data_IF_128215995655
#
_entry.id   IF_128215995655
#
_cell.length_a   1.000
_cell.length_b   1.000
_cell.length_c   1.000
_cell.angle_alpha   90.00
_cell.angle_beta   90.00
_cell.angle_gamma   90.00
#
_symmetry.space_group_name_H-M   'P 1'
#
loop_
_entity.id
_entity.type
_entity.pdbx_description
1 polymer ?
#
# COMPACT_ATOMS: atom_id res chain seq x y z
N UNK A 1 -11.57 -22.79 11.86
CA UNK A 1 -10.78 -23.62 10.75
C UNK A 1 -9.83 -22.74 10.48
N UNK A 2 -8.46 -22.80 10.01
CA UNK A 2 -8.01 -21.96 9.03
C UNK A 2 -8.59 -22.51 7.57
N UNK A 3 -8.77 -21.48 6.33
CA UNK A 3 -9.17 -22.35 5.11
C UNK A 3 -7.84 -22.76 4.56
N UNK A 4 -8.37 -24.12 4.11
CA UNK A 4 -6.91 -24.67 3.37
C UNK A 4 -6.59 -23.87 2.04
N UNK A 5 -5.77 -23.03 2.40
CA UNK A 5 -4.91 -22.68 0.58
C UNK A 5 -5.31 -23.98 -0.11
N UNK A 6 -5.91 -23.70 -1.41
CA UNK A 6 -5.61 -24.78 -2.33
C UNK A 6 -4.79 -24.29 -3.27
N UNK A 7 -4.75 -25.38 -4.30
CA UNK A 7 -3.12 -24.83 -5.32
C UNK A 7 -3.64 -22.97 -6.49
N UNK A 8 -4.68 -22.95 -6.37
CA UNK A 8 -5.54 -22.23 -7.10
C UNK A 8 -5.21 -20.79 -6.70
N UNK A 9 -4.84 -20.70 -4.69
CA UNK A 9 -4.93 -19.28 -4.10
C UNK A 9 -3.46 -19.52 -4.69
N UNK A 10 -2.69 -20.15 -4.39
CA UNK A 10 -1.20 -20.20 -4.64
C UNK A 10 -0.89 -19.35 -6.59
N UNK A 11 -1.20 -19.63 -6.95
CA UNK A 11 -1.26 -19.54 -8.55
C UNK A 11 -1.72 -18.05 -9.07
N UNK A 12 -3.01 -17.85 -8.10
CA UNK A 12 -3.52 -16.47 -8.26
C UNK A 12 -2.25 -15.20 -7.72
N UNK A 13 -1.81 -15.38 -6.51
CA UNK A 13 -0.28 -14.46 -5.85
C UNK A 13 0.59 -14.39 -6.98
N UNK A 14 0.87 -15.91 -7.54
CA UNK A 14 2.12 -15.46 -8.30
C UNK A 14 1.93 -15.02 -9.55
N UNK A 15 0.35 -14.96 -9.96
CA UNK A 15 0.57 -14.22 -11.30
C UNK A 15 0.26 -12.70 -11.04
N UNK A 16 -0.43 -12.27 -9.88
CA UNK A 16 -0.44 -10.97 -9.23
C UNK A 16 1.18 -10.53 -9.05
N UNK A 17 1.77 -11.00 -8.61
CA UNK A 17 3.08 -10.80 -8.63
C UNK A 17 4.18 -10.22 -9.47
N UNK A 18 4.01 -11.36 -10.38
CA UNK A 18 4.31 -11.23 -11.76
C UNK A 18 4.13 -10.03 -12.89
N UNK A 19 2.66 -9.98 -12.86
CA UNK A 19 2.03 -8.75 -13.64
C UNK A 19 2.66 -7.25 -12.56
N UNK A 20 2.60 -7.09 -11.29
CA UNK A 20 3.15 -6.11 -10.21
C UNK A 20 4.93 -5.60 -10.78
N UNK A 21 5.80 -6.86 -10.87
CA UNK A 21 6.89 -6.53 -11.46
C UNK A 21 7.35 -7.02 -12.25
N UNK A 22 6.60 -7.08 -13.57
CA UNK A 22 6.96 -7.25 -15.03
C UNK A 22 6.56 -6.40 -15.78
N UNK A 23 4.88 -5.81 -15.90
CA UNK A 23 4.13 -5.19 -16.27
C UNK A 23 4.86 -3.38 -16.33
N UNK A 24 5.50 -3.06 -15.77
CA UNK A 24 6.30 -1.76 -15.53
C UNK A 24 4.87 -0.56 -15.26
N UNK A 25 3.42 -1.47 -15.12
CA UNK A 25 2.71 -0.21 -14.93
C UNK A 25 1.96 -0.17 -13.53
N UNK A 26 1.28 0.68 -13.04
CA UNK A 26 0.63 0.72 -11.91
C UNK A 26 -0.64 -0.60 -12.21
N UNK A 27 -0.72 -1.49 -10.96
CA UNK A 27 -1.20 -2.33 -11.50
C UNK A 27 -2.98 -2.49 -10.05
N UNK A 28 -4.02 -2.36 -10.44
CA UNK A 28 -4.95 -1.74 -9.46
C UNK A 28 -5.94 -3.28 -9.16
N UNK A 29 -5.75 -3.90 -7.96
CA UNK A 29 -6.14 -5.24 -7.63
C UNK A 29 -7.82 -4.69 -6.95
N UNK A 30 -8.55 -5.29 -7.61
CA UNK A 30 -9.98 -5.19 -7.18
C UNK A 30 -10.40 -6.51 -6.17
N UNK A 31 -10.82 -6.29 -4.82
CA UNK A 31 -11.51 -7.45 -4.40
C UNK A 31 -12.60 -8.30 -4.92
N UNK A 32 -12.57 -9.58 -5.13
CA UNK A 32 -13.84 -10.21 -5.04
C UNK A 32 -15.21 -9.67 -4.77
N UNK A 33 -15.13 -9.76 -3.19
CA UNK A 33 -15.80 -9.20 -2.22
C UNK A 33 -15.62 -8.41 -1.49
N UNK A 34 -16.37 -7.35 -0.85
CA UNK A 34 -16.28 -5.90 -0.78
C UNK A 34 -15.82 -5.08 -0.78
N UNK A 35 -15.94 -4.86 -2.59
CA UNK A 35 -15.69 -3.71 -3.32
C UNK A 35 -16.84 -2.78 -3.25
N UNK A 36 -16.27 -1.97 -2.49
CA UNK A 36 -17.62 -0.88 -2.13
C UNK A 36 -18.07 0.01 -3.19
N UNK A 37 -19.20 0.94 -3.49
CA UNK A 37 -19.74 1.84 -4.93
C UNK A 37 -18.95 2.72 -5.17
N UNK A 38 -17.63 3.31 -4.41
CA UNK A 38 -16.96 4.45 -4.98
C UNK A 38 -15.54 3.58 -4.93
N UNK A 39 -14.90 4.21 -5.82
CA UNK A 39 -13.59 4.17 -5.82
C UNK A 39 -12.56 5.64 -5.70
N UNK A 40 -11.80 5.38 -5.00
CA UNK A 40 -10.46 7.08 -4.70
C UNK A 40 -11.30 7.68 -3.84
N UNK A 41 -12.38 7.91 -3.43
CA UNK A 41 -13.26 9.12 -2.35
C UNK A 41 -12.18 9.27 -1.28
N UNK A 42 -11.87 8.24 -0.86
CA UNK A 42 -11.08 8.25 0.25
C UNK A 42 -9.81 7.33 0.45
N UNK A 43 -8.53 8.12 0.26
CA UNK A 43 -7.81 7.41 0.03
C UNK A 43 -6.51 7.25 0.75
N UNK A 44 -6.36 5.90 1.37
CA UNK A 44 -4.84 5.60 1.99
C UNK A 44 -4.16 5.13 1.49
N UNK A 45 -2.76 5.99 1.42
CA UNK A 45 -1.20 5.88 1.10
C UNK A 45 -0.64 4.72 2.12
N UNK A 46 0.27 3.81 1.87
CA UNK A 46 1.10 3.04 2.84
C UNK A 46 2.27 3.57 2.02
N UNK A 47 2.90 4.25 2.77
CA UNK A 47 4.27 5.24 2.81
C UNK A 47 5.42 4.60 3.11
N UNK A 48 6.48 4.51 2.09
CA UNK A 48 7.89 4.07 2.69
C UNK A 48 8.60 4.45 2.03
N UNK A 49 9.47 4.97 2.53
CA UNK A 49 10.94 5.74 1.76
C UNK A 49 11.55 4.22 0.81
N UNK A 50 11.03 4.51 -0.54
CA UNK A 50 11.30 3.55 -1.37
C UNK A 50 10.94 3.88 -2.56
N UNK A 51 11.50 3.91 -3.96
CA UNK A 51 11.30 4.18 -5.10
C UNK A 51 9.64 3.62 -5.65
N UNK A 52 9.35 2.63 -4.96
CA UNK A 52 8.25 2.02 -5.11
C UNK A 52 6.94 2.32 -5.29
N UNK A 53 7.30 3.21 -3.78
CA UNK A 53 6.12 3.83 -2.89
C UNK A 53 6.26 5.68 -3.68
N UNK A 54 7.18 5.76 -3.98
CA UNK A 54 7.31 7.17 -4.97
C UNK A 54 6.69 7.15 -6.09
N UNK A 55 6.65 6.18 -6.71
CA UNK A 55 6.02 5.47 -8.09
C UNK A 55 4.57 5.21 -8.07
N UNK A 56 4.44 4.36 -6.91
CA UNK A 56 2.97 4.71 -6.45
C UNK A 56 2.15 5.63 -6.55
N UNK A 57 2.63 6.72 -5.39
CA UNK A 57 1.98 7.75 -4.99
C UNK A 57 2.05 8.85 -7.00
N UNK A 58 2.84 8.75 -7.60
CA UNK A 58 3.28 9.29 -8.92
C UNK A 58 1.89 8.74 -9.81
N UNK A 59 1.74 7.55 -9.75
CA UNK A 59 0.93 6.86 -10.69
C UNK A 59 -0.19 6.88 -10.19
N UNK A 60 -0.91 7.28 -8.91
CA UNK A 60 -1.82 7.51 -8.36
C UNK A 60 -2.60 9.11 -8.36
N UNK A 61 -1.61 9.93 -8.84
CA UNK A 61 -2.16 11.16 -9.05
C UNK A 61 -3.57 11.43 -9.67
N UNK A 62 -3.67 10.73 -10.70
CA UNK A 62 -5.41 10.82 -11.34
C UNK A 62 -6.42 10.44 -10.37
N UNK A 63 -6.10 10.05 -9.43
CA UNK A 63 -7.57 9.28 -8.02
C UNK A 63 -7.03 10.28 -7.07
N UNK A 64 -5.91 10.97 -7.02
CA UNK A 64 -5.40 11.56 -5.60
C UNK A 64 -6.30 12.84 -5.75
N UNK A 65 -5.80 13.30 -6.83
CA UNK A 65 -6.53 14.79 -6.91
C UNK A 65 -8.09 14.95 -6.82
N UNK A 66 -9.18 14.25 -7.29
CA UNK A 66 -10.18 14.14 -7.16
C UNK A 66 -10.72 13.48 -5.57
N UNK A 67 -10.03 12.64 -4.86
CA UNK A 67 -10.04 12.36 -3.43
C UNK A 67 -11.00 13.50 -2.17
N UNK A 68 -11.46 13.04 -1.83
CA UNK A 68 -12.34 13.95 -0.70
C UNK A 68 -11.36 13.75 0.26
N UNK A 69 -10.51 12.63 0.38
CA UNK A 69 -9.75 12.49 1.89
C UNK A 69 -8.15 11.95 1.41
N UNK A 70 -7.51 12.29 1.60
CA UNK A 70 -6.05 11.65 1.30
C UNK A 70 -5.16 11.40 2.56
N UNK A 71 -5.14 10.11 3.17
CA UNK A 71 -4.19 9.92 4.29
C UNK A 71 -2.85 9.18 4.15
N UNK A 72 -1.94 9.29 4.09
CA UNK A 72 -0.66 9.07 4.06
C UNK A 72 0.34 8.50 5.21
N UNK A 73 0.22 6.85 5.33
CA UNK A 73 0.54 6.28 6.61
C UNK A 73 2.17 5.64 6.28
N UNK A 74 3.17 6.19 7.16
CA UNK A 74 4.18 5.53 7.16
C UNK A 74 4.29 5.01 8.37
N UNK A 75 4.45 3.77 8.50
CA UNK A 75 4.51 2.83 9.28
C UNK A 75 6.00 1.75 9.88
N UNK A 76 6.54 2.65 10.56
CA UNK A 76 7.56 1.97 11.16
C UNK A 76 7.70 0.56 12.39
N UNK A 77 8.92 -0.40 12.51
CA UNK A 77 8.91 -1.15 13.43
C UNK A 77 9.45 -0.43 14.70
N UNK A 78 9.12 -1.25 15.56
CA UNK A 78 9.39 -0.48 16.92
C UNK A 78 10.45 0.46 17.22
N UNK A 79 11.84 0.03 16.89
CA UNK A 79 12.92 0.53 17.06
C UNK A 79 13.80 1.23 16.47
N UNK A 80 13.16 2.09 14.99
CA UNK A 80 14.14 2.58 13.98
C UNK A 80 13.63 4.16 13.84
N UNK A 81 13.66 5.00 14.92
CA UNK A 81 13.09 6.23 14.38
C UNK A 81 14.50 7.24 13.82
N UNK A 82 14.57 7.01 12.45
CA UNK A 82 15.54 8.16 12.09
C UNK A 82 15.32 9.16 11.63
N UNK A 83 16.19 10.90 11.65
CA UNK A 83 16.62 11.65 10.60
C UNK A 83 15.71 11.92 9.81
N UNK A 84 16.26 10.61 8.96
CA UNK A 84 16.05 10.33 6.97
C UNK A 84 14.26 9.96 7.17
N UNK A 85 13.96 9.22 7.67
CA UNK A 85 12.34 9.05 7.64
C UNK A 85 10.97 10.21 7.95
N UNK A 86 11.74 11.72 8.96
CA UNK A 86 11.36 12.55 8.91
C UNK A 86 11.58 13.30 7.54
N UNK A 87 12.33 13.21 7.30
CA UNK A 87 12.73 14.33 5.50
C UNK A 87 11.69 13.27 4.75
N UNK A 88 12.00 12.04 4.62
CA UNK A 88 11.05 11.17 3.75
C UNK A 88 9.38 11.58 3.43
N UNK A 89 9.01 11.72 4.80
CA UNK A 89 7.67 12.06 4.89
C UNK A 89 7.11 13.77 4.92
N UNK A 90 8.24 14.41 4.87
CA UNK A 90 8.27 15.77 4.37
C UNK A 90 8.35 16.49 2.78
N UNK A 91 9.63 14.78 2.39
CA UNK A 91 9.17 14.85 0.85
C UNK A 91 8.25 14.45 0.16
N UNK A 92 7.06 13.28 0.99
CA UNK A 92 6.11 13.13 0.21
C UNK A 92 5.14 13.81 0.24
N UNK A 93 4.95 14.66 1.57
CA UNK A 93 3.99 15.73 1.89
C UNK A 93 3.84 17.23 1.10
N UNK A 94 5.40 17.47 0.45
CA UNK A 94 5.60 18.84 -0.34
C UNK A 94 4.91 18.09 -1.42
N UNK A 95 5.45 16.72 -2.00
CA UNK A 95 5.37 15.99 -3.23
C UNK A 95 3.88 16.36 -3.65
N UNK A 96 2.70 15.65 -2.65
CA UNK A 96 1.25 16.01 -2.53
C UNK A 96 0.99 17.36 -2.92
N UNK A 97 1.11 17.96 -1.85
CA UNK A 97 0.79 20.06 -2.30
C UNK A 97 1.24 20.33 -3.87
N UNK A 98 1.86 20.03 -4.26
CA UNK A 98 2.48 20.35 -5.78
C UNK A 98 1.88 19.99 -6.24
N UNK A 99 1.44 18.64 -6.56
CA UNK A 99 0.06 18.67 -7.12
C UNK A 99 -1.26 18.76 -6.94
N UNK A 100 -1.07 19.18 -6.02
CA UNK A 100 -2.47 20.32 -5.32
C UNK A 100 -3.29 19.05 -4.81
N UNK A 101 -2.78 18.10 -4.40
CA UNK A 101 -3.43 17.58 -3.29
C UNK A 101 -2.90 17.71 -1.90
N UNK A 102 -4.52 17.97 -1.00
CA UNK A 102 -4.53 17.88 0.31
C UNK A 102 -4.46 16.46 1.16
N UNK A 103 -3.40 15.92 1.57
CA UNK A 103 -3.00 15.01 2.02
C UNK A 103 -2.43 14.71 3.86
N UNK A 104 -3.32 14.12 4.76
CA UNK A 104 -2.40 14.34 6.01
C UNK A 104 -1.75 13.22 5.70
N UNK A 105 -0.38 13.25 6.35
CA UNK A 105 0.83 12.32 6.93
C UNK A 105 1.02 12.38 8.18
N UNK A 106 1.28 11.17 8.54
CA UNK A 106 1.02 10.64 10.14
C UNK A 106 2.35 9.02 9.41
N UNK A 107 2.61 9.65 10.86
CA UNK A 107 3.95 8.12 10.84
C UNK A 107 3.25 7.61 12.43
N UNK A 108 3.28 6.37 12.00
CA UNK A 108 2.65 5.30 13.06
C UNK A 108 3.64 4.13 13.54
N UNK A 109 4.13 4.05 14.61
CA UNK A 109 5.20 2.46 15.24
C UNK A 109 3.82 1.79 15.25
N UNK A 110 4.16 0.49 13.76
CA UNK A 110 3.26 -0.72 14.36
C UNK A 110 3.29 -1.05 15.85
N UNK A 111 2.28 -1.73 16.91
CA UNK A 111 1.94 -2.47 17.43
C UNK A 111 2.74 -3.64 16.74
N UNK A 112 2.95 -4.76 18.00
CA UNK A 112 3.50 -6.40 17.62
C UNK A 112 2.57 -7.09 16.77
N UNK A 113 1.99 -6.64 16.06
CA UNK A 113 1.09 -7.22 15.25
C UNK A 113 1.73 -6.56 13.28
N UNK A 114 1.81 -7.69 12.57
CA UNK A 114 2.40 -7.36 11.02
C UNK A 114 1.94 -6.09 10.31
N UNK A 115 2.83 -5.30 9.68
CA UNK A 115 2.70 -4.21 9.18
C UNK A 115 1.63 -3.65 8.03
N UNK A 116 0.85 -4.84 7.29
CA UNK A 116 0.22 -4.83 7.10
C UNK A 116 -1.52 -5.16 7.12
N UNK A 117 -1.68 -5.85 8.62
CA UNK A 117 -2.82 -6.20 9.37
C UNK A 117 -2.43 -4.42 9.76
N UNK A 118 -1.70 -3.60 10.36
CA UNK A 118 -1.91 -2.76 11.17
C UNK A 118 -2.75 -1.79 9.91
N UNK A 119 -2.16 -1.49 8.27
CA UNK A 119 -2.27 -0.53 7.44
C UNK A 119 -3.87 -1.28 6.66
N UNK A 120 -4.27 -2.40 7.13
CA UNK A 120 -5.92 -2.83 7.06
C UNK A 120 -6.44 -2.71 7.91
N UNK A 121 -6.42 -2.22 9.11
CA UNK A 121 -7.12 -1.74 9.95
C UNK A 121 -7.30 -0.24 10.10
N UNK A 122 -6.41 0.15 9.45
CA UNK A 122 -6.22 2.29 9.55
C UNK A 122 -7.34 2.10 8.15
N UNK A 123 -7.20 1.55 7.44
CA UNK A 123 -8.22 1.71 5.99
C UNK A 123 -9.41 1.37 5.70
N UNK A 124 -9.52 0.34 7.57
CA UNK A 124 -10.98 0.41 7.66
C UNK A 124 -11.42 1.78 8.50
N UNK A 125 -10.67 1.99 9.68
CA UNK A 125 -10.81 3.00 10.19
C UNK A 125 -11.37 4.32 9.93
N UNK A 126 -10.11 4.72 8.87
CA UNK A 126 -10.29 5.92 8.13
C UNK A 126 -11.59 5.98 6.88
N UNK A 127 -12.19 4.65 7.03
CA UNK A 127 -13.08 4.30 5.60
C UNK A 127 -12.47 4.73 4.38
N UNK A 128 -11.69 4.40 4.42
CA UNK A 128 -11.03 3.85 2.92
C UNK A 128 -11.16 2.97 1.87
N UNK A 129 -11.40 4.03 0.66
CA UNK A 129 -12.49 3.14 -0.81
C UNK A 129 -10.61 2.78 -1.75
N UNK A 130 -9.80 3.04 -1.12
CA UNK A 130 -8.77 2.71 -2.44
C UNK A 130 -7.24 2.65 -1.22
N UNK A 131 -6.58 1.89 -1.34
CA UNK A 131 -5.19 1.84 -0.73
C UNK A 131 -4.23 1.79 -1.87
N UNK A 132 -3.12 2.80 -1.71
CA UNK A 132 -2.16 3.01 -2.67
C UNK A 132 -0.53 2.18 -1.94
N UNK A 133 0.49 1.79 -2.73
CA UNK A 133 1.22 1.25 -1.69
C UNK A 133 2.27 0.89 -3.04
N UNK A 134 3.94 1.09 -2.90
CA UNK A 134 4.52 0.15 -3.51
C UNK A 134 4.75 -1.37 -3.37
N UNK A 135 5.12 -1.85 -4.42
CA UNK A 135 5.00 -3.14 -4.27
C UNK A 135 6.41 -3.55 -4.20
N UNK A 136 6.27 -5.12 -3.40
CA UNK A 136 8.05 -5.84 -2.98
C UNK A 136 9.07 -4.93 -3.20
N UNK A 137 9.37 -4.11 -2.86
CA UNK A 137 10.62 -3.14 -2.12
C UNK A 137 11.92 -4.30 -1.87
N UNK A 138 11.73 -5.42 -1.60
CA UNK A 138 12.95 -5.65 -0.95
C UNK A 138 13.92 -6.83 -1.94
N UNK A 139 14.66 -6.14 -2.40
CA UNK A 139 15.80 -7.07 -3.54
C UNK A 139 15.35 -8.82 -3.39
N UNK A 140 15.24 -8.85 -4.47
CA UNK A 140 15.33 -11.12 -4.77
C UNK A 140 16.72 -11.78 -4.24
N UNK A 141 17.46 -11.28 -3.58
CA UNK A 141 18.41 -11.94 -2.98
C UNK A 141 18.46 -12.97 -1.65
N UNK A 142 16.85 -12.79 -1.42
CA UNK A 142 15.90 -13.86 -0.06
C UNK A 142 15.22 -14.20 -0.94
N UNK A 143 15.60 -15.97 -1.08
CA UNK A 143 14.85 -16.68 -1.83
C UNK A 143 13.18 -16.95 -1.23
N UNK A 144 13.17 -16.72 0.24
CA UNK A 144 12.21 -16.97 1.55
C UNK A 144 11.64 -15.91 2.04
N UNK A 145 11.35 -14.69 1.91
CA UNK A 145 10.57 -13.58 2.10
C UNK A 145 10.29 -12.82 0.81
N UNK A 146 9.01 -13.37 0.24
CA UNK A 146 8.38 -12.53 -0.92
C UNK A 146 7.41 -11.73 -0.07
N UNK A 147 7.94 -10.06 -0.12
CA UNK A 147 6.84 -9.33 0.29
C UNK A 147 5.57 -9.10 1.27
N UNK A 148 5.84 -9.76 2.63
CA UNK A 148 5.28 -10.00 3.45
C UNK A 148 4.06 -9.03 3.46
N UNK A 149 4.27 -7.78 3.19
CA UNK A 149 3.39 -6.60 3.51
C UNK A 149 2.30 -6.83 2.03
N UNK A 150 2.84 -6.66 0.82
CA UNK A 150 1.91 -7.28 -0.38
C UNK A 150 1.33 -8.07 -0.25
N UNK A 151 1.73 -9.07 -0.02
CA UNK A 151 1.00 -10.79 -0.07
C UNK A 151 -0.22 -10.63 0.74
N UNK A 152 0.27 -10.43 1.90
CA UNK A 152 -0.85 -10.47 3.04
C UNK A 152 -2.00 -9.26 2.57
N UNK A 153 -1.33 -8.01 1.85
CA UNK A 153 -2.83 -7.48 1.43
C UNK A 153 -3.48 -7.80 0.04
N UNK A 154 -2.90 -8.75 -0.79
CA UNK A 154 -3.05 -9.02 -1.72
C UNK A 154 -4.57 -10.75 -1.27
N UNK A 155 -4.13 -11.30 -0.41
CA UNK A 155 -4.89 -12.40 0.49
C UNK A 155 -5.74 -11.78 1.35
N UNK A 156 -5.72 -10.70 1.73
CA UNK A 156 -6.50 -9.88 2.58
C UNK A 156 -7.26 -9.04 2.87
N UNK A 157 -6.86 -8.17 1.58
CA UNK A 157 -7.91 -6.53 1.08
C UNK A 157 -9.46 -6.83 1.32
N UNK A 158 -9.88 -5.71 1.46
CA UNK A 158 -11.43 -5.71 1.39
C UNK A 158 -11.81 -4.90 0.55
N UNK A 159 -10.49 -3.78 0.33
CA UNK A 159 -10.56 -2.48 -0.64
C UNK A 159 -9.74 -3.12 -1.89
N UNK A 160 -10.30 -2.27 -2.95
CA UNK A 160 -9.22 -1.93 -3.70
C UNK A 160 -7.52 -1.43 -3.67
N UNK A 161 -6.39 -2.42 -4.51
CA UNK A 161 -5.38 -1.72 -3.70
C UNK A 161 -4.47 -1.34 -4.73
N UNK A 162 -3.97 0.05 -5.40
CA UNK A 162 -3.08 0.24 -6.40
C UNK A 162 -1.78 -0.23 -6.11
N UNK A 163 -0.80 -0.80 -6.68
CA UNK A 163 0.59 -1.05 -6.30
C UNK A 163 1.32 -0.62 -7.95
N UNK A 164 2.30 -0.30 -7.47
CA UNK A 164 3.50 -0.41 -8.48
C UNK A 164 4.89 -0.70 -7.99
N UNK A 165 5.75 -1.23 -9.15
CA UNK A 165 7.10 -1.13 -8.67
C UNK A 165 8.21 -0.41 -9.66
#
# INVERSE_FOLDING_TARGET
>A
QPMRKGPDAAFSTEVANAVVMDSGRPVLFVPYIGAGKTLGERILIAWKDSRESARAVADALPFLKDAKAVLAIAVEPRDEESVQDYVSDKAVEGFLRRHDVDATVNRMVAPDIASGEFLLSRAADFGADLIVMGGYSRPRLSRLVWGGVSNLMLESMTVPVLMSH
#
